data_IF_608068455288
#
_entry.id   IF_608068455288
#
_cell.length_a   1.000
_cell.length_b   1.000
_cell.length_c   1.000
_cell.angle_alpha   90.00
_cell.angle_beta   90.00
_cell.angle_gamma   90.00
#
_symmetry.space_group_name_H-M   'P 1'
#
loop_
_entity.id
_entity.type
_entity.pdbx_description
1 polymer ?
#
# COMPACT_ATOMS: atom_id res chain seq x y z
N UNK A 1 -7.43 29.16 18.18
CA UNK A 1 -5.98 29.37 17.38
C UNK A 1 -5.53 27.54 16.92
N UNK A 2 -5.53 27.31 15.61
CA UNK A 2 -5.23 26.10 15.26
C UNK A 2 -3.72 25.88 15.70
N UNK A 3 -3.15 24.64 16.30
CA UNK A 3 -2.00 24.42 16.45
C UNK A 3 -1.27 24.25 15.67
N UNK A 4 0.52 25.20 14.92
CA UNK A 4 0.28 25.00 13.78
C UNK A 4 1.04 23.70 13.91
N UNK A 5 1.19 22.87 14.24
CA UNK A 5 1.20 21.29 14.51
C UNK A 5 0.27 20.70 13.37
N UNK A 6 -0.82 20.91 13.82
CA UNK A 6 -2.10 20.27 12.66
C UNK A 6 -1.72 20.33 11.44
N UNK A 7 -2.02 22.25 11.45
CA UNK A 7 -2.08 22.61 9.99
C UNK A 7 -0.63 21.95 9.10
N UNK A 8 0.35 21.47 9.35
CA UNK A 8 1.65 21.16 8.98
C UNK A 8 0.93 19.20 8.52
N UNK A 9 0.51 18.21 9.82
CA UNK A 9 -0.26 17.31 9.09
C UNK A 9 -0.68 17.17 8.35
N UNK A 10 -2.13 18.15 8.56
CA UNK A 10 -3.38 18.06 7.43
C UNK A 10 -2.40 18.27 6.28
N UNK A 11 -1.37 19.28 5.51
CA UNK A 11 -1.11 19.68 4.30
C UNK A 11 -0.29 18.56 3.93
N UNK A 12 0.60 18.05 5.07
CA UNK A 12 1.07 16.67 4.11
C UNK A 12 0.38 15.26 3.98
N UNK A 13 -1.05 15.03 4.56
CA UNK A 13 -1.94 14.39 4.51
C UNK A 13 -2.43 14.26 3.08
N UNK A 14 -3.11 15.90 3.03
CA UNK A 14 -3.53 16.08 1.73
C UNK A 14 -2.77 16.02 0.65
N UNK A 15 -1.54 16.40 0.65
CA UNK A 15 -1.12 16.29 -0.69
C UNK A 15 -0.63 14.03 -0.58
N UNK A 16 -0.59 13.69 0.01
CA UNK A 16 -0.49 12.35 -0.10
C UNK A 16 -1.92 11.32 -0.26
N UNK A 17 -2.99 12.19 -0.05
CA UNK A 17 -4.27 11.91 -0.54
C UNK A 17 -4.21 11.80 -2.09
N UNK A 18 -3.73 13.24 -2.04
CA UNK A 18 -4.45 13.59 -3.52
C UNK A 18 -3.37 12.71 -4.45
N UNK A 19 -2.20 12.70 -4.30
CA UNK A 19 -1.11 12.32 -5.19
C UNK A 19 -1.69 10.39 -5.08
N UNK A 20 -2.03 9.45 -4.33
CA UNK A 20 -2.66 8.54 -4.17
C UNK A 20 -4.15 8.41 -5.40
N UNK A 21 -4.45 9.38 -4.70
CA UNK A 21 -6.01 9.21 -5.68
C UNK A 21 -5.65 9.23 -7.07
N UNK A 22 -4.15 10.05 -7.71
CA UNK A 22 -4.60 10.03 -9.15
C UNK A 22 -3.74 9.16 -9.64
N UNK A 23 -2.49 8.32 -9.30
CA UNK A 23 -2.19 7.25 -9.27
C UNK A 23 -3.13 6.31 -8.94
N UNK A 24 -4.11 5.91 -8.35
CA UNK A 24 -5.29 4.99 -8.45
C UNK A 24 -6.21 5.12 -9.62
N UNK A 25 -5.95 6.57 -10.11
CA UNK A 25 -7.24 6.82 -11.29
C UNK A 25 -6.53 6.82 -12.50
N UNK A 26 -4.99 6.48 -12.36
CA UNK A 26 -4.42 6.16 -13.78
C UNK A 26 -4.41 4.96 -13.81
N UNK A 27 -4.34 3.98 -12.65
CA UNK A 27 -3.48 2.45 -12.86
C UNK A 27 -5.48 1.95 -13.20
N UNK A 28 -6.88 2.24 -12.87
CA UNK A 28 -7.67 2.06 -13.36
C UNK A 28 -7.68 2.87 -14.15
N UNK A 29 -7.81 3.51 -15.38
CA UNK A 29 -7.40 3.61 -16.27
C UNK A 29 -6.74 2.82 -17.26
N UNK A 30 -5.20 2.34 -16.89
CA UNK A 30 -4.51 1.34 -18.14
C UNK A 30 -5.53 -0.19 -17.67
N UNK A 31 -6.04 -0.46 -16.29
CA UNK A 31 -7.03 -1.78 -16.57
C UNK A 31 -8.38 -1.88 -17.72
N UNK A 32 -8.49 -0.94 -17.20
CA UNK A 32 -9.88 -0.84 -17.87
C UNK A 32 -9.74 -0.57 -19.77
N UNK A 33 -8.94 -0.03 -20.03
CA UNK A 33 -7.92 0.13 -21.17
C UNK A 33 -7.32 -0.99 -21.60
N UNK A 34 -7.21 -2.04 -20.74
CA UNK A 34 -6.29 -2.69 -21.20
C UNK A 34 -5.07 -3.26 -21.82
N UNK A 35 -4.48 -2.50 -22.29
CA UNK A 35 -3.31 -1.88 -22.36
C UNK A 35 -2.33 -2.36 -22.05
N UNK A 36 -2.48 -3.44 -20.69
CA UNK A 36 -1.37 -4.07 -20.22
C UNK A 36 -2.32 -5.14 -19.81
N UNK A 37 -1.80 -6.57 -20.30
CA UNK A 37 -2.74 -7.97 -20.17
C UNK A 37 -2.37 -7.78 -18.35
N UNK A 38 -3.94 -8.40 -18.51
CA UNK A 38 -3.66 -8.75 -16.82
C UNK A 38 -3.28 -9.90 -16.71
N UNK A 39 -2.43 -10.60 -15.77
CA UNK A 39 -1.90 -11.65 -15.37
C UNK A 39 -2.74 -12.85 -14.85
N UNK A 40 -4.05 -12.31 -14.48
CA UNK A 40 -5.05 -13.07 -13.71
C UNK A 40 -6.30 -12.70 -15.07
N UNK A 41 -6.58 -13.49 -15.77
CA UNK A 41 -7.90 -12.81 -16.58
C UNK A 41 -9.17 -12.79 -15.47
N UNK A 42 -9.84 -11.64 -15.90
CA UNK A 42 -11.03 -11.40 -15.18
C UNK A 42 -12.17 -12.31 -14.87
N UNK A 43 -12.42 -13.24 -15.74
CA UNK A 43 -13.20 -14.32 -15.91
C UNK A 43 -12.53 -15.93 -15.12
N UNK A 44 -11.82 -15.77 -14.59
CA UNK A 44 -10.94 -16.61 -13.78
C UNK A 44 -10.96 -16.36 -12.03
N UNK A 45 -11.23 -14.63 -12.05
CA UNK A 45 -11.35 -14.14 -10.35
C UNK A 45 -11.88 -15.18 -9.76
N UNK A 46 -13.55 -14.99 -10.39
CA UNK A 46 -14.88 -15.84 -9.33
C UNK A 46 -14.33 -17.33 -9.18
N UNK A 47 -13.73 -18.28 -10.31
CA UNK A 47 -13.34 -19.19 -10.11
C UNK A 47 -12.13 -19.49 -8.97
N UNK A 48 -11.07 -18.29 -8.81
CA UNK A 48 -10.37 -18.00 -7.71
C UNK A 48 -10.43 -17.98 -6.44
N UNK A 49 -11.58 -17.32 -6.08
CA UNK A 49 -12.56 -16.71 -4.97
C UNK A 49 -12.83 -17.98 -4.46
N UNK A 50 -13.10 -19.29 -4.76
CA UNK A 50 -13.60 -20.33 -4.35
C UNK A 50 -12.48 -21.07 -3.54
N UNK A 51 -11.14 -20.64 -4.02
CA UNK A 51 -10.28 -21.82 -3.54
C UNK A 51 -9.31 -20.93 -2.57
N UNK A 52 -8.51 -22.10 -1.48
CA UNK A 52 -7.82 -21.37 -0.25
C UNK A 52 -6.65 -21.09 -0.98
N UNK A 53 -6.29 -19.87 -0.08
CA UNK A 53 -5.47 -19.08 -0.91
C UNK A 53 -3.71 -19.75 -0.79
N UNK A 54 -3.45 -20.83 0.28
CA UNK A 54 -2.47 -21.81 -0.72
C UNK A 54 -2.39 -22.57 -2.14
N UNK A 55 -3.86 -23.05 -2.42
CA UNK A 55 -4.65 -23.62 -3.60
C UNK A 55 -4.28 -22.58 -4.95
N UNK A 56 -4.53 -20.87 -4.61
CA UNK A 56 -4.75 -19.87 -5.15
C UNK A 56 -2.82 -19.78 -5.94
N UNK A 57 -2.06 -19.69 -5.13
CA UNK A 57 -0.85 -19.44 -5.03
C UNK A 57 -0.39 -20.62 -6.06
N UNK A 58 -0.47 -21.94 -5.75
CA UNK A 58 -0.05 -23.00 -5.89
C UNK A 58 -0.32 -22.89 -7.87
N UNK A 59 -1.70 -22.39 -7.93
CA UNK A 59 -2.47 -22.15 -9.34
C UNK A 59 -2.36 -21.40 -10.07
N UNK A 60 -1.55 -20.43 -10.06
CA UNK A 60 -1.56 -19.13 -10.27
C UNK A 60 0.02 -18.73 -10.21
N UNK A 61 1.08 -19.76 -9.64
CA UNK A 61 2.23 -19.21 -9.52
C UNK A 61 2.79 -18.41 -9.44
N UNK A 62 1.57 -16.97 -8.23
CA UNK A 62 2.12 -16.10 -8.22
C UNK A 62 3.28 -15.62 -7.44
N UNK A 63 4.17 -15.04 -7.57
CA UNK A 63 4.70 -14.70 -6.42
C UNK A 63 4.56 -13.92 -5.48
N UNK A 64 5.51 -14.32 -4.03
CA UNK A 64 4.89 -14.36 -2.90
C UNK A 64 6.09 -13.25 -2.24
N UNK A 65 5.68 -12.74 -1.42
CA UNK A 65 7.11 -11.30 -0.84
C UNK A 65 7.43 -9.99 -1.54
N UNK A 66 8.61 -10.01 -2.44
CA UNK A 66 8.57 -9.00 -2.76
C UNK A 66 9.59 -9.49 -4.72
N UNK A 67 8.97 -10.53 -4.66
CA UNK A 67 9.28 -11.03 -6.40
C UNK A 67 8.07 -10.67 -7.30
N UNK A 68 6.74 -9.64 -7.13
CA UNK A 68 6.20 -9.17 -7.58
C UNK A 68 7.03 -8.03 -8.52
N UNK A 69 7.83 -7.55 -8.04
CA UNK A 69 8.60 -6.56 -8.40
C UNK A 69 9.19 -6.39 -10.29
N UNK A 70 9.26 -7.91 -10.35
CA UNK A 70 9.85 -8.33 -11.39
C UNK A 70 8.46 -8.92 -12.46
N UNK A 71 6.87 -8.78 -11.62
CA UNK A 71 6.49 -9.08 -13.01
C UNK A 71 4.79 -7.48 -12.63
N UNK A 72 5.78 -6.24 -12.65
CA UNK A 72 5.06 -5.14 -12.73
C UNK A 72 4.82 -5.10 -14.48
N UNK A 73 5.12 -5.32 -15.55
CA UNK A 73 4.63 -5.71 -16.75
C UNK A 73 3.41 -6.23 -16.44
N UNK A 74 2.53 -6.90 -16.08
CA UNK A 74 1.29 -6.71 -15.86
C UNK A 74 0.34 -6.15 -14.92
N UNK A 75 -0.80 -5.78 -15.56
CA UNK A 75 -1.92 -4.66 -14.54
C UNK A 75 -2.00 -4.75 -13.69
N UNK A 76 -2.11 -6.39 -13.00
CA UNK A 76 -2.70 -6.58 -11.66
C UNK A 76 -1.83 -6.04 -10.91
N UNK A 77 -0.22 -6.29 -11.34
CA UNK A 77 0.53 -5.91 -10.32
C UNK A 77 1.05 -4.28 -10.17
N UNK A 78 0.74 -3.49 -11.47
CA UNK A 78 0.64 -1.96 -11.01
C UNK A 78 -0.94 -1.33 -9.81
N UNK A 79 -1.78 -2.65 -9.52
CA UNK A 79 -2.82 -2.35 -8.49
C UNK A 79 -1.79 -2.45 -7.61
N UNK A 80 -1.47 -3.53 -7.15
CA UNK A 80 -0.64 -4.70 -6.11
C UNK A 80 0.37 -3.25 -5.34
N UNK A 81 1.37 -2.76 -6.60
CA UNK A 81 2.25 -1.77 -6.39
C UNK A 81 1.93 -0.42 -5.93
N UNK A 82 0.64 0.27 -6.28
CA UNK A 82 -0.10 1.01 -6.48
C UNK A 82 -0.69 0.47 -4.52
N UNK A 83 -1.07 -0.22 -4.32
CA UNK A 83 -1.70 -0.76 -2.97
C UNK A 83 -0.02 -0.60 -1.68
N UNK A 84 0.77 -0.95 -2.30
CA UNK A 84 2.39 -0.83 -1.40
C UNK A 84 2.27 0.63 -1.46
N UNK A 85 2.19 1.62 -2.14
CA UNK A 85 2.70 2.92 -2.10
C UNK A 85 1.37 3.55 -1.19
N UNK A 86 0.00 3.14 -0.94
CA UNK A 86 -1.31 3.62 -0.37
C UNK A 86 -0.52 2.79 0.94
N UNK A 87 -0.16 1.89 1.10
CA UNK A 87 0.03 1.74 2.82
C UNK A 87 1.48 2.41 2.75
N UNK A 88 2.73 2.53 1.92
CA UNK A 88 3.69 3.74 2.34
C UNK A 88 3.08 4.95 2.75
N UNK A 89 2.19 5.21 2.28
CA UNK A 89 2.02 6.78 2.45
C UNK A 89 1.13 7.25 3.77
N UNK A 90 1.17 6.15 4.53
CA UNK A 90 0.25 5.63 5.69
C UNK A 90 1.32 5.89 6.92
N UNK A 91 2.70 4.75 6.56
CA UNK A 91 3.91 5.19 6.96
C UNK A 91 4.81 6.63 6.77
N UNK A 92 4.58 7.29 5.77
CA UNK A 92 4.98 8.27 5.68
C UNK A 92 4.33 9.47 6.45
N UNK A 93 2.77 9.12 6.67
CA UNK A 93 2.45 10.45 7.54
C UNK A 93 2.80 10.07 8.78
N UNK A 94 2.77 8.69 9.50
CA UNK A 94 3.46 8.57 11.14
C UNK A 94 4.58 9.12 11.19
N UNK A 95 5.59 8.98 10.12
CA UNK A 95 6.99 9.58 9.99
C UNK A 95 7.34 10.63 10.19
N UNK A 96 6.11 11.89 9.42
CA UNK A 96 6.13 13.18 9.66
C UNK A 96 5.62 13.30 11.07
N UNK A 97 4.92 12.72 11.45
CA UNK A 97 4.59 13.24 13.00
C UNK A 97 5.16 12.82 13.77
N UNK A 98 6.50 11.72 13.42
CA UNK A 98 7.22 11.54 15.02
C UNK A 98 8.12 11.92 15.39
N UNK A 99 8.51 13.31 14.65
CA UNK A 99 9.59 14.79 15.07
C UNK A 99 8.91 15.65 15.86
N UNK A 100 7.04 15.62 15.45
CA UNK A 100 6.54 16.71 16.45
C UNK A 100 6.44 16.24 17.65
N UNK A 101 5.81 14.71 17.61
CA UNK A 101 5.70 13.72 18.70
C UNK A 101 6.90 13.79 19.89
N UNK A 102 8.14 13.39 18.96
CA UNK A 102 9.33 13.02 19.94
C UNK A 102 9.76 14.51 20.75
N UNK A 103 9.24 15.93 20.32
CA UNK A 103 9.51 17.37 20.78
C UNK A 103 8.62 17.51 21.46
N UNK A 104 6.97 16.63 21.79
CA UNK A 104 6.53 16.61 22.81
C UNK A 104 6.56 16.08 24.03
N UNK A 105 7.65 14.78 24.29
CA UNK A 105 7.90 14.25 24.90
C UNK A 105 6.80 12.96 25.10
N UNK A 106 6.46 12.75 24.37
CA UNK A 106 4.83 11.96 24.35
C UNK A 106 5.01 10.41 23.77
N UNK A 107 5.69 9.54 25.00
CA UNK A 107 6.59 8.55 24.96
C UNK A 107 5.41 7.14 24.00
N UNK A 108 4.92 7.29 24.56
CA UNK A 108 3.25 6.32 24.37
C UNK A 108 2.92 6.42 22.70
N UNK A 109 2.57 7.31 22.48
CA UNK A 109 2.53 7.30 20.63
C UNK A 109 3.54 7.37 19.92
N UNK A 110 4.89 7.58 20.36
CA UNK A 110 6.44 7.20 19.90
C UNK A 110 6.56 5.79 19.37
N UNK A 111 5.73 4.93 20.75
CA UNK A 111 5.79 3.57 20.85
C UNK A 111 5.15 2.90 19.59
N UNK A 112 3.35 3.40 19.58
CA UNK A 112 2.26 3.32 18.65
C UNK A 112 3.13 3.05 17.19
N UNK A 113 3.35 3.99 16.99
CA UNK A 113 3.74 4.70 15.53
C UNK A 113 5.12 3.80 15.23
N UNK A 114 6.22 3.28 15.76
CA UNK A 114 7.18 2.52 15.70
C UNK A 114 6.72 1.14 15.63
N UNK A 115 6.03 0.32 16.21
CA UNK A 115 5.28 -0.58 16.28
C UNK A 115 4.61 -1.24 15.12
N UNK A 116 3.75 0.44 14.31
CA UNK A 116 3.21 -0.32 13.32
C UNK A 116 3.90 -0.15 12.13
N UNK A 117 5.41 0.77 12.00
CA UNK A 117 6.67 0.24 11.10
C UNK A 117 6.60 -0.82 10.98
N UNK A 118 6.95 -1.41 12.29
CA UNK A 118 7.08 -2.89 12.00
C UNK A 118 6.38 -4.14 11.66
N UNK A 119 4.83 -3.83 11.75
CA UNK A 119 3.94 -4.73 11.57
C UNK A 119 3.83 -4.15 10.18
N UNK A 120 3.89 -3.46 9.37
CA UNK A 120 3.54 -2.92 7.80
C UNK A 120 4.99 -3.95 7.21
N UNK A 121 6.09 -3.58 7.85
CA UNK A 121 7.48 -4.28 7.61
C UNK A 121 7.26 -5.97 7.39
N UNK A 122 6.58 -6.49 8.35
CA UNK A 122 6.49 -7.75 8.27
C UNK A 122 5.10 -8.20 7.46
N UNK A 123 4.63 -7.51 7.59
CA UNK A 123 3.36 -7.49 6.71
C UNK A 123 3.79 -7.73 4.76
N UNK A 124 4.09 -7.16 4.64
CA UNK A 124 4.85 -6.59 3.21
C UNK A 124 6.01 -7.88 3.34
N UNK A 125 6.99 -8.51 4.19
CA UNK A 125 7.51 -9.95 3.65
C UNK A 125 6.73 -10.65 3.55
N UNK A 126 5.30 -11.05 3.53
CA UNK A 126 4.54 -12.21 3.27
C UNK A 126 4.97 -13.23 4.41
N UNK A 127 5.24 -12.95 6.04
CA UNK A 127 5.88 -13.46 6.73
C UNK A 127 4.83 -14.23 7.78
N UNK A 128 3.17 -12.92 7.43
CA UNK A 128 2.39 -12.84 8.10
C UNK A 128 1.40 -12.74 7.27
#
# INVERSE_FOLDING_TARGET
MIPNEQYVYAKILHYCSIVTLLLLTLTFVIYVTGVISPYIPPEKLFELLTYESDEIIKKTEMPIGWEWIGLVGYSDMLLYALLSFLALSTVLCYASILPILVKKKEKVYVIIALLEIIVLLFVSSGIL
#
